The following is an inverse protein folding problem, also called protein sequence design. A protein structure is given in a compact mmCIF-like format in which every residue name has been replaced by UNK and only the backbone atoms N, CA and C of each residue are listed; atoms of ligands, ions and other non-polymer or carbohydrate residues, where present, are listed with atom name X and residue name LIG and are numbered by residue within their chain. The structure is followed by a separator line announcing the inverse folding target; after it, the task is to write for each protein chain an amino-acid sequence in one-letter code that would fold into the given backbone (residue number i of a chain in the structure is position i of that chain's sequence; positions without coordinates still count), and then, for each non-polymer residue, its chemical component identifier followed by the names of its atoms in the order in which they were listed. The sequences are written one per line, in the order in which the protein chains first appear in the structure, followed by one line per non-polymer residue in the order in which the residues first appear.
data_IF_971866584814
#
_entry.id   IF_971866584814
#
_cell.length_a   1.000
_cell.length_b   1.000
_cell.length_c   1.000
_cell.angle_alpha   90.00
_cell.angle_beta   90.00
_cell.angle_gamma   90.00
#
_symmetry.space_group_name_H-M   'P 1'
#
loop_
_entity.id
_entity.type
_entity.pdbx_description
1 polymer ?
#
# COMPACT_ATOMS: atom_id res chain seq x y z
N UNK A 1 -20.78 26.64 -0.93
CA UNK A 1 -19.78 27.10 -0.72
C UNK A 1 -18.68 26.34 -0.89
N UNK A 2 -18.62 24.92 -0.13
CA UNK A 2 -17.59 23.83 -0.18
C UNK A 2 -17.08 23.77 -1.99
N UNK A 3 -18.33 23.44 -2.60
CA UNK A 3 -18.12 23.09 -3.98
C UNK A 3 -17.55 24.32 -4.74
N UNK A 4 -17.99 25.40 -4.15
CA UNK A 4 -17.33 26.62 -4.81
C UNK A 4 -16.01 26.95 -4.84
N UNK A 5 -15.34 26.78 -3.57
CA UNK A 5 -14.19 26.55 -3.10
C UNK A 5 -13.65 25.80 -3.83
N UNK A 6 -13.53 24.54 -3.89
CA UNK A 6 -13.22 23.49 -4.55
C UNK A 6 -12.88 23.78 -5.55
N UNK A 7 -14.02 24.06 -6.70
CA UNK A 7 -13.57 24.86 -7.77
C UNK A 7 -12.51 25.75 -7.84
N UNK A 8 -12.73 26.30 -7.04
CA UNK A 8 -11.66 28.06 -7.08
C UNK A 8 -10.34 27.27 -6.85
N UNK A 9 -10.02 26.36 -5.55
CA UNK A 9 -8.78 25.68 -5.49
C UNK A 9 -8.64 24.89 -6.83
N UNK A 10 -8.79 24.33 -7.37
CA UNK A 10 -8.64 23.52 -8.30
C UNK A 10 -8.28 24.46 -10.05
N UNK A 11 -9.47 25.31 -9.83
CA UNK A 11 -8.75 26.50 -11.00
C UNK A 11 -7.69 27.22 -10.78
N UNK A 12 -7.26 27.62 -9.25
CA UNK A 12 -6.23 28.50 -9.24
C UNK A 12 -4.73 27.39 -8.83
N UNK A 13 -5.09 26.10 -9.40
CA UNK A 13 -4.42 25.12 -8.70
C UNK A 13 -3.24 25.11 -7.73
N UNK A 14 -4.34 25.25 -6.73
CA UNK A 14 -4.13 25.24 -5.14
C UNK A 14 -3.88 24.10 -4.38
N UNK A 15 -4.61 22.98 -5.27
CA UNK A 15 -4.78 21.57 -4.63
C UNK A 15 -4.95 20.67 -6.01
N UNK A 16 -4.84 19.26 -6.16
CA UNK A 16 -5.07 18.26 -6.81
C UNK A 16 -5.41 17.12 -6.34
N UNK A 17 -6.68 16.55 -6.85
CA UNK A 17 -6.91 15.23 -6.03
C UNK A 17 -6.15 14.04 -6.54
N UNK A 18 -6.24 13.18 -5.93
CA UNK A 18 -5.23 12.52 -6.51
C UNK A 18 -5.76 11.05 -7.41
N UNK A 19 -5.03 10.27 -8.07
CA UNK A 19 -5.19 9.50 -9.13
C UNK A 19 -6.86 8.88 -8.93
N UNK A 20 -6.66 8.01 -8.02
CA UNK A 20 -7.91 7.28 -7.85
C UNK A 20 -9.33 8.12 -7.49
N UNK A 21 -9.24 9.77 -6.78
CA UNK A 21 -10.38 10.45 -7.25
C UNK A 21 -10.67 11.04 -8.54
N UNK A 22 -9.30 11.41 -9.21
CA UNK A 22 -9.63 11.64 -11.05
C UNK A 22 -10.73 10.59 -11.79
N UNK A 23 -10.03 9.33 -11.43
CA UNK A 23 -10.54 8.21 -12.20
C UNK A 23 -11.81 7.46 -11.66
N UNK A 24 -12.74 7.79 -10.32
CA UNK A 24 -13.52 7.13 -9.87
C UNK A 24 -14.55 7.88 -9.81
N UNK A 25 -14.36 9.22 -8.98
CA UNK A 25 -15.09 9.92 -8.04
C UNK A 25 -16.20 10.54 -9.20
N UNK A 26 -17.50 10.22 -8.96
CA UNK A 26 -18.25 11.45 -9.64
C UNK A 26 -18.79 10.58 -10.88
N UNK A 27 -18.50 9.63 -11.64
CA UNK A 27 -18.83 8.48 -12.84
C UNK A 27 -20.37 8.00 -12.23
N UNK A 28 -20.42 7.27 -11.21
CA UNK A 28 -21.88 6.62 -11.03
C UNK A 28 -22.31 8.46 -11.01
N UNK A 29 -22.64 8.68 -9.91
CA UNK A 29 -23.44 10.26 -10.00
C UNK A 29 -23.85 10.89 -11.30
N UNK A 30 -22.84 11.25 -12.29
CA UNK A 30 -22.68 11.96 -13.29
C UNK A 30 -23.67 11.22 -14.86
N UNK A 31 -23.04 9.80 -15.02
CA UNK A 31 -23.36 9.11 -16.08
C UNK A 31 -23.80 7.85 -16.06
N UNK A 32 -24.12 7.53 -14.24
CA UNK A 32 -24.67 6.50 -14.38
C UNK A 32 -23.90 4.86 -13.98
N UNK A 33 -22.51 5.37 -14.29
CA UNK A 33 -21.40 3.95 -14.46
C UNK A 33 -21.52 3.51 -13.08
N UNK A 34 -21.52 1.78 -13.23
CA UNK A 34 -21.64 1.15 -12.63
C UNK A 34 -20.72 -0.26 -12.26
N UNK A 35 -20.46 -0.51 -11.40
CA UNK A 35 -19.62 -2.00 -11.90
C UNK A 35 -19.06 -2.83 -10.50
N UNK A 36 -19.20 -4.00 -10.41
CA UNK A 36 -19.02 -5.08 -8.93
C UNK A 36 -18.23 -4.81 -8.27
N UNK A 37 -18.82 -4.46 -6.68
CA UNK A 37 -17.88 -4.41 -5.39
C UNK A 37 -16.70 -4.69 -5.39
N UNK A 38 -15.69 -4.04 -5.40
CA UNK A 38 -14.49 -4.53 -4.98
C UNK A 38 -14.15 -4.82 -3.04
N UNK A 39 -15.42 -4.98 -2.42
CA UNK A 39 -15.42 -5.69 -1.25
C UNK A 39 -14.71 -4.93 0.01
N UNK A 40 -14.31 -3.25 -0.07
CA UNK A 40 -14.29 -2.61 0.52
C UNK A 40 -15.60 -1.65 1.69
N UNK A 41 -15.40 -1.27 2.60
CA UNK A 41 -16.53 -0.76 3.37
C UNK A 41 -16.35 1.14 3.46
N UNK A 42 -17.42 1.68 3.28
CA UNK A 42 -17.42 2.94 3.78
C UNK A 42 -18.56 3.06 4.87
N UNK A 43 -18.07 4.12 5.81
CA UNK A 43 -19.03 4.88 7.16
C UNK A 43 -20.09 5.61 6.18
N UNK A 44 -21.27 5.14 6.25
CA UNK A 44 -22.88 6.05 5.71
C UNK A 44 -22.57 7.56 6.30
N UNK A 45 -22.98 8.18 5.80
CA UNK A 45 -23.30 9.38 6.44
C UNK A 45 -24.30 9.49 7.47
N UNK A 46 -25.12 9.21 7.00
CA UNK A 46 -26.49 9.32 7.44
C UNK A 46 -26.55 8.30 8.89
N UNK A 47 -26.90 7.04 8.70
CA UNK A 47 -26.59 6.35 9.98
C UNK A 47 -25.54 5.93 10.62
N UNK A 48 -24.20 6.85 10.07
CA UNK A 48 -22.66 6.75 10.44
C UNK A 48 -22.64 5.25 11.12
N UNK A 49 -22.84 4.19 10.31
CA UNK A 49 -22.63 2.46 10.12
C UNK A 49 -22.08 2.17 9.30
N UNK A 50 -20.78 1.49 9.96
CA UNK A 50 -19.94 0.97 8.14
C UNK A 50 -20.67 -0.02 7.53
N UNK A 51 -20.68 0.46 6.13
CA UNK A 51 -21.72 -0.58 4.96
C UNK A 51 -20.52 -1.06 4.14
N UNK A 52 -20.61 -2.14 3.85
CA UNK A 52 -19.86 -3.00 3.02
C UNK A 52 -20.63 -2.16 1.45
N UNK A 53 -19.45 -1.63 0.48
CA UNK A 53 -20.00 -1.22 -0.79
C UNK A 53 -20.43 -1.89 -1.92
N UNK A 54 -21.75 -1.87 -2.76
CA UNK A 54 -22.16 -2.42 -3.28
C UNK A 54 -21.67 -2.58 -4.85
N UNK A 55 -21.17 -1.25 -5.10
CA UNK A 55 -20.93 -1.00 -6.12
C UNK A 55 -19.38 -0.43 -6.00
N UNK A 56 -18.28 -0.53 -7.39
CA UNK A 56 -17.00 0.42 -6.82
C UNK A 56 -16.77 1.51 -7.69
N UNK A 57 -18.07 2.32 -7.80
CA UNK A 57 -18.14 3.39 -8.44
C UNK A 57 -18.88 4.63 -8.14
N UNK A 58 -20.44 3.82 -6.81
CA UNK A 58 -21.18 4.47 -6.06
C UNK A 58 -20.12 5.59 -4.77
N UNK A 59 -19.38 4.25 -4.27
CA UNK A 59 -18.45 4.83 -3.05
C UNK A 59 -17.30 4.12 -3.51
N UNK A 60 -16.39 4.75 -4.44
CA UNK A 60 -15.14 4.50 -4.90
C UNK A 60 -14.03 4.78 -3.69
N UNK A 61 -12.92 3.44 -3.98
CA UNK A 61 -12.15 3.76 -3.03
C UNK A 61 -11.25 5.13 -3.29
N UNK A 62 -10.91 6.27 -2.99
CA UNK A 62 -10.39 7.47 -2.90
C UNK A 62 -9.27 7.92 -2.66
N UNK A 63 -8.45 6.67 -2.31
CA UNK A 63 -7.17 6.68 -1.78
C UNK A 63 -5.89 5.69 -2.78
N UNK A 64 -5.06 6.42 -3.29
CA UNK A 64 -3.96 5.80 -4.03
C UNK A 64 -3.31 5.33 -2.79
N UNK A 65 -2.62 5.16 -1.60
CA UNK A 65 -1.57 4.72 -1.07
C UNK A 65 -2.41 5.05 0.75
N UNK A 66 -2.07 3.74 1.22
CA UNK A 66 -1.84 3.44 2.82
C UNK A 66 -0.77 3.12 3.35
N UNK A 67 -0.44 3.89 4.71
CA UNK A 67 0.57 3.43 5.74
C UNK A 67 -0.17 1.98 6.61
N UNK A 68 1.11 0.97 6.01
CA UNK A 68 0.82 -0.04 6.89
C UNK A 68 1.69 -0.47 7.98
N UNK A 69 1.13 -1.08 9.04
CA UNK A 69 2.45 -1.33 10.08
C UNK A 69 2.83 -2.83 10.11
N UNK A 70 4.03 -3.03 10.43
CA UNK A 70 4.52 -4.23 10.93
C UNK A 70 5.16 -4.65 12.24
N UNK A 71 4.84 -5.89 12.55
CA UNK A 71 5.36 -6.44 13.94
C UNK A 71 6.58 -7.51 13.20
N UNK A 72 7.41 -7.68 14.68
CA UNK A 72 8.11 -8.19 14.41
C UNK A 72 7.84 -9.92 14.70
N UNK A 73 6.97 -10.36 13.78
CA UNK A 73 6.16 -11.89 13.84
C UNK A 73 6.41 -12.01 12.69
N UNK A 74 6.07 -13.86 12.22
CA UNK A 74 6.23 -13.89 11.29
C UNK A 74 4.88 -13.86 10.86
N UNK A 75 4.30 -14.74 11.51
CA UNK A 75 2.68 -15.45 10.85
C UNK A 75 1.43 -15.21 11.61
N UNK A 76 1.24 -14.37 12.82
CA UNK A 76 0.18 -13.87 13.65
C UNK A 76 -0.43 -12.93 12.91
N UNK A 77 -1.16 -12.12 13.94
CA UNK A 77 -1.93 -10.75 13.09
C UNK A 77 -1.05 -9.84 13.08
N UNK A 78 -0.75 -8.84 12.20
CA UNK A 78 0.17 -7.69 12.17
C UNK A 78 1.59 -8.22 11.90
N UNK A 79 1.87 -9.02 11.92
CA UNK A 79 3.81 -9.94 11.25
C UNK A 79 3.36 -9.94 9.81
N UNK A 80 4.88 -10.05 9.25
CA UNK A 80 5.59 -10.01 8.22
C UNK A 80 4.52 -11.10 7.14
N UNK A 81 4.55 -11.93 7.42
CA UNK A 81 3.45 -12.44 6.56
C UNK A 81 1.84 -12.03 5.98
N UNK A 82 1.35 -11.40 7.04
CA UNK A 82 0.19 -10.68 7.01
C UNK A 82 0.16 -9.38 6.44
N UNK A 83 1.34 -8.66 6.43
CA UNK A 83 1.86 -7.81 5.53
C UNK A 83 1.37 -7.89 4.27
N UNK A 84 2.22 -8.90 4.05
CA UNK A 84 2.15 -9.40 2.63
C UNK A 84 0.86 -9.70 2.47
N UNK A 85 -0.03 -10.30 2.89
CA UNK A 85 -1.45 -10.68 2.46
C UNK A 85 -2.64 -9.08 2.35
N UNK A 86 -2.22 -8.22 3.45
CA UNK A 86 -2.88 -6.80 3.13
C UNK A 86 -2.20 -6.09 2.05
N UNK A 87 -1.11 -6.05 1.66
CA UNK A 87 -0.47 -5.61 0.44
C UNK A 87 -0.87 -6.41 -0.64
N UNK A 88 -0.86 -7.32 -0.66
CA UNK A 88 -1.58 -8.07 -1.97
C UNK A 88 -3.03 -7.64 -2.14
N UNK A 89 -3.60 -7.99 -1.39
CA UNK A 89 -5.47 -6.91 -1.61
C UNK A 89 -5.50 -5.43 -2.04
N UNK A 90 -4.23 -4.78 -1.41
CA UNK A 90 -4.19 -3.13 -2.12
C UNK A 90 -3.83 -3.20 -3.49
N UNK A 91 -2.76 -3.96 -3.83
CA UNK A 91 -2.27 -3.70 -4.95
C UNK A 91 -3.58 -4.53 -6.11
N UNK A 92 -3.86 -5.69 -5.96
CA UNK A 92 -4.91 -6.10 -6.55
C UNK A 92 -5.90 -4.62 -7.00
N UNK A 93 -6.14 -3.77 -6.11
CA UNK A 93 -7.09 -2.92 -6.54
C UNK A 93 -6.64 -1.85 -6.44
N UNK A 94 -5.33 -1.59 -7.18
CA UNK A 94 -4.47 -0.30 -8.03
C UNK A 94 -4.27 0.64 -6.75
N UNK A 95 -4.20 0.43 -5.40
CA UNK A 95 -3.52 1.43 -4.11
C UNK A 95 -2.34 0.73 -4.14
N UNK A 96 -1.16 1.34 -3.76
CA UNK A 96 0.01 1.45 -3.30
C UNK A 96 0.34 1.19 -1.48
N UNK A 97 1.48 0.66 -1.36
CA UNK A 97 1.51 0.80 0.10
C UNK A 97 2.81 1.48 1.17
N UNK A 98 2.76 1.89 1.97
CA UNK A 98 4.22 2.19 2.64
C UNK A 98 4.25 1.89 3.94
N UNK A 99 5.35 1.11 4.30
CA UNK A 99 5.73 0.28 5.89
C UNK A 99 7.23 1.16 6.31
N UNK A 100 6.96 1.15 7.89
CA UNK A 100 8.61 1.42 8.47
C UNK A 100 8.76 -0.45 8.94
N UNK A 101 10.08 -0.85 8.11
CA UNK A 101 10.68 -2.39 8.74
C UNK A 101 11.66 -2.10 10.11
N UNK A 102 11.96 -0.74 10.41
CA UNK A 102 12.67 -0.64 11.75
C UNK A 102 12.45 -1.72 12.57
N UNK A 103 11.03 -2.13 12.98
CA UNK A 103 10.77 -2.82 14.36
C UNK A 103 11.66 -4.42 13.60
N UNK A 104 11.40 -4.58 12.08
CA UNK A 104 12.03 -6.31 12.28
C UNK A 104 13.61 -6.19 12.47
N UNK A 105 13.60 -7.56 13.76
CA UNK A 105 15.29 -7.71 13.57
C UNK A 105 15.90 -7.97 12.60
N UNK A 106 17.33 -7.26 12.68
CA UNK A 106 18.98 -7.16 11.80
C UNK A 106 19.17 -8.70 12.07
N UNK A 107 19.65 -8.87 10.74
CA UNK A 107 20.41 -10.31 10.68
C UNK A 107 21.53 -11.39 11.51
N UNK A 108 22.14 -9.80 12.47
CA UNK A 108 22.88 -10.26 13.67
C UNK A 108 21.79 -10.81 15.51
N UNK A 109 20.57 -10.45 14.82
CA UNK A 109 20.06 -10.72 16.43
C UNK A 109 19.38 -12.14 16.46
N UNK A 110 19.60 -12.32 17.56
CA UNK A 110 18.91 -13.76 18.44
C UNK A 110 17.68 -14.60 18.40
N UNK A 111 17.36 -15.40 17.78
CA UNK A 111 15.67 -15.63 18.10
C UNK A 111 15.89 -16.59 19.42
N UNK A 112 14.10 -16.00 20.10
CA UNK A 112 13.64 -16.38 21.01
C UNK A 112 13.81 -18.05 21.07
N UNK A 113 13.45 -18.98 20.20
CA UNK A 113 14.21 -19.97 20.48
C UNK A 113 15.60 -20.85 19.76
N UNK A 114 16.52 -19.89 19.86
CA UNK A 114 17.68 -20.50 19.75
C UNK A 114 18.03 -19.85 18.17
N UNK A 115 19.58 -19.63 17.66
CA UNK A 115 19.36 -19.28 16.57
C UNK A 115 19.95 -17.54 15.90
N UNK A 116 20.52 -17.02 15.05
CA UNK A 116 19.91 -15.88 14.41
C UNK A 116 18.68 -15.76 13.59
N UNK A 117 18.54 -14.97 13.67
CA UNK A 117 17.29 -14.35 12.29
C UNK A 117 17.90 -14.40 11.14
N UNK A 118 17.18 -14.61 9.90
CA UNK A 118 17.68 -14.09 8.43
C UNK A 118 17.90 -12.51 8.10
N UNK A 119 16.80 -12.05 9.31
CA UNK A 119 17.46 -10.41 9.15
C UNK A 119 16.19 -9.70 7.93
N UNK A 120 15.93 -8.43 8.21
CA UNK A 120 14.48 -7.90 7.67
C UNK A 120 15.08 -8.02 6.67
N UNK A 121 16.44 -7.61 5.87
CA UNK A 121 16.35 -7.89 4.54
C UNK A 121 15.84 -8.92 3.33
N UNK A 122 15.80 -10.38 4.22
CA UNK A 122 15.46 -11.37 3.58
C UNK A 122 14.04 -11.34 3.48
N UNK A 123 12.77 -10.70 4.30
CA UNK A 123 11.48 -10.72 4.17
C UNK A 123 11.36 -9.73 3.14
N UNK A 124 11.98 -8.18 3.28
CA UNK A 124 11.67 -7.48 2.18
C UNK A 124 12.07 -7.76 0.95
N UNK A 125 12.82 -8.81 0.56
CA UNK A 125 12.82 -9.22 -0.56
C UNK A 125 11.87 -9.76 -1.54
N UNK A 126 11.24 -11.18 -0.22
CA UNK A 126 9.83 -11.86 -0.61
C UNK A 126 8.63 -10.90 -0.84
N UNK A 127 8.28 -9.30 0.03
CA UNK A 127 7.53 -8.64 -0.39
C UNK A 127 7.23 -7.79 -1.78
N UNK A 128 9.14 -7.57 -1.92
CA UNK A 128 9.60 -6.72 -3.26
C UNK A 128 8.80 -7.69 -4.39
N UNK A 129 9.37 -8.99 -4.24
CA UNK A 129 9.03 -9.83 -5.53
C UNK A 129 7.64 -10.53 -5.50
N UNK A 130 6.83 -10.31 -4.48
CA UNK A 130 5.39 -10.45 -4.82
C UNK A 130 4.59 -8.91 -5.11
N UNK A 131 5.44 -7.65 -4.91
CA UNK A 131 4.64 -6.28 -5.48
C UNK A 131 5.19 -6.65 -7.15
N UNK A 132 5.82 -6.97 -7.41
CA UNK A 132 6.49 -7.20 -9.03
C UNK A 132 5.49 -8.49 -9.40
N UNK A 133 5.15 -9.53 -8.99
CA UNK A 133 4.21 -10.49 -9.08
C UNK A 133 2.86 -10.01 -9.98
N UNK A 134 2.77 -9.05 -8.52
CA UNK A 134 0.76 -8.63 -8.38
C UNK A 134 1.05 -7.42 -9.44
N UNK A 135 -0.05 -7.64 -10.46
CA UNK A 135 -0.85 -7.27 -11.35
C UNK A 135 -1.78 -6.71 -10.85
N UNK A 136 -2.94 -5.02 -11.01
CA UNK A 136 -3.75 -4.61 -10.44
C UNK A 136 -4.61 -5.79 -11.54
N UNK A 137 -5.64 -6.22 -11.54
CA UNK A 137 -6.24 -6.73 -12.16
C UNK A 137 -7.30 -5.67 -12.87
N UNK A 138 -7.36 -5.49 -13.81
CA UNK A 138 -8.14 -4.57 -15.05
C UNK A 138 -8.18 -3.28 -15.02
N UNK A 139 -6.94 -2.34 -14.33
CA UNK A 139 -6.06 -1.56 -14.07
C UNK A 139 -5.11 -1.37 -14.38
N UNK A 140 -4.60 0.09 -14.63
CA UNK A 140 -2.98 0.14 -15.80
C UNK A 140 -2.31 0.50 -14.67
N UNK A 141 -2.57 0.37 -13.32
CA UNK A 141 -1.80 0.61 -12.86
C UNK A 141 -0.44 -0.39 -11.90
N UNK A 142 0.53 -0.56 -11.62
CA UNK A 142 1.31 -1.41 -11.36
C UNK A 142 1.52 -1.27 -9.57
N UNK A 143 1.85 -2.64 -9.05
CA UNK A 143 1.90 -2.44 -7.17
C UNK A 143 2.68 -1.22 -7.06
N UNK A 144 2.46 -0.07 -6.15
CA UNK A 144 3.69 0.89 -5.40
C UNK A 144 3.89 0.30 -4.50
N UNK A 145 5.19 0.29 -3.83
CA UNK A 145 5.63 -0.17 -2.49
C UNK A 145 6.38 0.61 -1.85
N UNK A 146 6.43 1.40 -1.22
CA UNK A 146 7.61 2.18 -0.27
C UNK A 146 7.89 1.18 0.98
N UNK A 147 9.01 1.52 1.46
CA UNK A 147 9.70 1.16 2.75
C UNK A 147 10.34 2.37 3.17
N UNK A 148 10.41 1.97 4.38
CA UNK A 148 11.19 3.31 5.11
C UNK A 148 11.87 2.57 6.49
N UNK A 149 13.37 2.57 6.53
CA UNK A 149 14.11 1.73 7.83
C UNK A 149 14.64 3.03 8.41
N UNK A 150 14.76 2.95 9.67
CA UNK A 150 15.38 4.17 10.64
C UNK A 150 17.07 3.94 10.45
N UNK A 151 17.28 4.93 10.58
CA UNK A 151 19.24 5.37 10.56
C UNK A 151 19.87 3.99 11.48
N UNK A 152 19.65 3.84 12.16
CA UNK A 152 20.53 2.74 13.51
C UNK A 152 19.26 1.56 13.14
N UNK A 153 19.02 0.92 12.18
CA UNK A 153 18.89 -0.36 12.00
C UNK A 153 20.08 -1.35 11.93
N UNK A 154 19.99 -2.42 12.49
CA UNK A 154 21.62 -3.02 12.24
C UNK A 154 21.43 -3.23 10.61
N UNK A 155 20.63 -3.61 9.99
CA UNK A 155 20.84 -3.98 8.45
C UNK A 155 20.76 -2.67 7.25
N UNK A 156 20.90 -1.24 8.16
CA UNK A 156 20.50 -0.44 7.34
C UNK A 156 21.42 -0.30 5.91
N UNK A 157 22.85 -0.85 6.32
CA UNK A 157 23.97 -0.62 5.33
C UNK A 157 23.40 -1.23 4.11
N UNK A 158 23.17 -2.70 4.30
CA UNK A 158 22.74 -3.68 3.39
C UNK A 158 21.00 -3.18 2.50
N UNK A 159 20.86 -2.42 3.39
CA UNK A 159 19.33 -2.14 2.64
C UNK A 159 19.90 -0.65 1.71
N UNK A 160 20.50 0.09 2.05
CA UNK A 160 21.10 1.33 1.64
C UNK A 160 21.40 0.51 0.30
N UNK A 161 22.53 -0.04 0.13
CA UNK A 161 22.83 -0.49 -1.16
C UNK A 161 22.43 -1.71 -2.35
N UNK A 162 21.38 -2.33 -1.68
CA UNK A 162 20.85 -3.14 -2.02
C UNK A 162 20.21 -3.14 -3.71
N UNK A 163 19.22 -1.96 -4.36
CA UNK A 163 19.43 -1.41 -5.17
C UNK A 163 20.14 -1.50 -6.22
N UNK A 164 21.70 -0.65 -6.13
CA UNK A 164 22.48 -0.85 -6.57
C UNK A 164 23.90 -2.49 -6.81
N UNK A 165 22.91 -3.05 -5.77
CA UNK A 165 23.85 -4.30 -5.66
C UNK A 165 23.17 -5.47 -6.50
N UNK A 166 21.73 -5.12 -6.82
CA UNK A 166 21.09 -5.52 -7.38
C UNK A 166 20.79 -5.02 -9.23
N UNK A 167 20.86 -3.51 -9.07
CA UNK A 167 21.49 -3.16 -10.71
C UNK A 167 22.69 -3.70 -11.36
N UNK A 168 23.55 -4.02 -10.72
CA UNK A 168 25.02 -4.56 -11.12
C UNK A 168 24.89 -6.25 -11.42
N UNK A 169 23.87 -6.97 -10.88
CA UNK A 169 23.49 -8.27 -11.59
C UNK A 169 23.07 -8.08 -12.57
N UNK A 170 22.14 -7.42 -12.84
CA UNK A 170 21.36 -7.26 -14.53
C UNK A 170 22.19 -6.42 -15.47
N UNK A 171 23.45 -6.18 -15.09
CA UNK A 171 24.29 -5.96 -15.87
C UNK A 171 25.58 -6.54 -16.46
N UNK A 172 25.82 -7.22 -15.79
CA UNK A 172 26.63 -9.15 -15.22
C UNK A 172 26.15 -9.90 -16.48
#
# INVERSE_FOLDING_TARGET
IYFDEMRFMLAAQMCAPNSPQWFNTGLHWAYGIDGPSQGHYYVDFETKKLVKSQSSYEHPQPHACFIQSVQDDLVNEGGIMDLWVREARLFKYGSGTGSNFSKLRGSTEGLSGGGRSSGMMSFLRIGDRAAGAIKSGGTTRRAAKMVTVDIDHPDIEEYINWKVVEEQKVAA
#
